data_IF_045831491854
#
_entry.id   IF_045831491854
#
_cell.length_a   1.000
_cell.length_b   1.000
_cell.length_c   1.000
_cell.angle_alpha   90.00
_cell.angle_beta   90.00
_cell.angle_gamma   90.00
#
_symmetry.space_group_name_H-M   'P 1'
#
loop_
_entity.id
_entity.type
_entity.pdbx_description
1 polymer ?
#
# COMPACT_ATOMS: atom_id res chain seq x y z
N UNK A 1 2.29 18.94 0.20
CA UNK A 1 2.21 17.45 -0.62
C UNK A 1 1.83 18.17 -1.98
N UNK A 2 1.53 17.35 -2.39
CA UNK A 2 1.05 17.72 -4.46
C UNK A 2 -0.23 17.54 -4.13
N UNK A 3 -0.56 18.73 -4.77
CA UNK A 3 -2.56 19.60 -4.96
C UNK A 3 -3.38 18.04 -5.28
N UNK A 4 -2.91 17.55 -6.66
CA UNK A 4 -3.41 16.44 -7.42
C UNK A 4 -3.45 15.11 -5.89
N UNK A 5 -2.43 14.53 -5.17
CA UNK A 5 -2.39 14.09 -4.17
C UNK A 5 -3.35 14.22 -2.85
N UNK A 6 -3.11 15.27 -2.49
CA UNK A 6 -4.26 16.05 -1.71
C UNK A 6 -5.92 15.70 -1.91
N UNK A 7 -6.52 16.35 -3.63
CA UNK A 7 -7.63 16.02 -4.10
C UNK A 7 -8.07 14.67 -4.39
N UNK A 8 -7.08 13.83 -4.64
CA UNK A 8 -7.19 12.60 -4.42
C UNK A 8 -8.14 11.60 -2.91
N UNK A 9 -7.06 12.37 -1.97
CA UNK A 9 -7.01 11.54 -0.54
C UNK A 9 -8.53 12.42 0.12
N UNK A 10 -9.01 13.59 -0.52
CA UNK A 10 -10.32 14.60 -0.01
C UNK A 10 -11.59 13.80 -0.69
N UNK A 11 -11.19 13.29 -2.03
CA UNK A 11 -12.07 12.29 -2.50
C UNK A 11 -12.55 11.00 -1.99
N UNK A 12 -11.32 10.11 -1.88
CA UNK A 12 -11.64 8.54 -0.97
C UNK A 12 -12.30 9.04 0.71
N UNK A 13 -11.54 10.25 1.20
CA UNK A 13 -12.24 10.50 2.86
C UNK A 13 -14.11 10.61 2.73
N UNK A 14 -14.33 11.49 0.81
CA UNK A 14 -15.59 11.89 1.42
C UNK A 14 -17.02 10.34 1.18
N UNK A 15 -16.00 9.62 1.15
CA UNK A 15 -16.35 8.08 0.72
C UNK A 15 -16.45 7.28 1.97
N UNK A 16 -17.72 6.95 2.44
CA UNK A 16 -17.25 6.65 4.29
C UNK A 16 -18.46 5.53 4.46
N UNK A 17 -18.58 4.84 3.43
CA UNK A 17 -18.89 3.69 3.59
C UNK A 17 -17.86 2.78 3.05
N UNK A 18 -16.64 2.98 2.92
CA UNK A 18 -15.74 1.66 2.27
C UNK A 18 -14.66 2.77 3.37
N UNK A 19 -13.77 1.19 4.00
CA UNK A 19 -12.57 1.34 4.79
C UNK A 19 -11.96 0.33 5.00
N UNK A 20 -10.65 0.55 5.16
CA UNK A 20 -9.85 -0.69 5.20
C UNK A 20 -8.89 -0.45 6.13
N UNK A 21 -7.43 -1.44 6.36
CA UNK A 21 -6.65 -1.44 7.37
C UNK A 21 -5.38 -1.72 6.32
N UNK A 22 -4.18 -0.96 6.70
CA UNK A 22 -3.23 -0.53 5.83
C UNK A 22 -2.09 -1.36 6.65
N UNK A 23 -1.12 -2.32 6.14
CA UNK A 23 -0.19 -2.69 6.35
C UNK A 23 1.12 -2.27 5.30
N UNK A 24 2.39 -1.87 5.75
CA UNK A 24 3.45 -1.63 4.56
C UNK A 24 5.08 -1.82 5.66
N UNK A 25 6.11 -2.64 4.91
CA UNK A 25 7.23 -2.56 5.62
C UNK A 25 8.22 -2.45 4.39
N UNK A 26 9.42 -1.57 4.81
CA UNK A 26 10.44 -1.56 4.10
C UNK A 26 10.12 0.45 3.85
N UNK A 27 8.92 0.36 2.67
CA UNK A 27 8.52 1.09 2.36
C UNK A 27 6.95 1.59 2.27
N UNK A 28 6.47 2.89 1.54
CA UNK A 28 5.37 3.10 1.25
C UNK A 28 5.36 4.07 2.66
N UNK A 29 5.62 5.02 3.42
CA UNK A 29 5.61 5.45 4.43
C UNK A 29 4.73 6.82 4.12
N UNK A 30 5.13 7.15 2.93
CA UNK A 30 4.99 8.62 2.64
C UNK A 30 3.05 8.99 2.46
N UNK A 31 2.81 7.41 2.16
CA UNK A 31 1.15 7.28 2.24
C UNK A 31 0.50 7.75 3.14
N UNK A 32 1.14 6.67 4.02
CA UNK A 32 0.41 6.65 5.67
C UNK A 32 0.65 8.60 5.95
N UNK A 33 1.77 9.01 6.21
CA UNK A 33 1.52 10.50 5.83
C UNK A 33 1.02 11.31 5.75
N UNK A 34 0.24 10.62 4.25
CA UNK A 34 -0.32 11.91 4.07
C UNK A 34 -2.02 11.46 3.75
N UNK A 35 -2.25 10.23 4.29
CA UNK A 35 -3.59 10.15 4.52
C UNK A 35 -3.74 10.25 6.19
N UNK A 36 -3.00 10.10 7.03
CA UNK A 36 -3.40 10.89 8.22
C UNK A 36 -3.60 12.44 8.22
N UNK A 37 -3.02 13.44 7.45
CA UNK A 37 -2.54 14.29 7.11
C UNK A 37 -3.24 15.41 6.88
N UNK A 38 -4.86 14.21 5.82
CA UNK A 38 -5.93 15.47 5.77
C UNK A 38 -7.32 14.60 6.58
N UNK A 39 -7.88 15.85 7.15
CA UNK A 39 -9.55 15.35 7.57
C UNK A 39 -9.95 14.55 6.99
N UNK A 40 -11.15 13.24 7.64
CA UNK A 40 -11.45 12.51 7.01
C UNK A 40 -11.14 10.86 6.80
N UNK A 41 -9.49 11.36 7.44
CA UNK A 41 -9.18 9.80 7.29
C UNK A 41 -9.78 8.80 8.28
N UNK A 42 -10.28 8.55 9.12
CA UNK A 42 -11.63 8.09 9.96
C UNK A 42 -12.65 7.39 9.21
N UNK A 43 -12.88 8.32 7.98
CA UNK A 43 -13.90 7.65 7.27
C UNK A 43 -13.31 6.41 6.34
N UNK A 44 -11.86 6.54 6.19
CA UNK A 44 -11.64 5.37 5.37
C UNK A 44 -10.18 4.41 6.61
N UNK A 45 -9.62 4.97 6.74
CA UNK A 45 -9.08 4.15 7.62
C UNK A 45 -9.23 3.60 8.74
N UNK A 46 -9.23 1.99 9.07
CA UNK A 46 -9.78 1.26 10.45
C UNK A 46 -8.09 1.21 11.68
N UNK A 47 -6.79 0.90 10.90
CA UNK A 47 -5.94 1.03 11.54
C UNK A 47 -5.13 0.86 10.24
N UNK A 48 -3.14 1.00 10.69
CA UNK A 48 -2.28 1.31 10.06
C UNK A 48 -1.16 0.28 10.98
N UNK A 49 0.01 -0.14 10.19
CA UNK A 49 0.65 -0.86 11.23
C UNK A 49 1.59 -1.19 9.84
N UNK A 50 3.02 -1.63 10.98
CA UNK A 50 4.32 -1.03 10.42
C UNK A 50 5.46 -2.30 10.77
N UNK A 51 4.87 -3.48 10.20
CA UNK A 51 6.17 -4.50 10.90
C UNK A 51 7.40 -4.88 10.47
N UNK A 52 8.35 -3.54 10.56
CA UNK A 52 9.13 -3.44 9.89
C UNK A 52 10.65 -4.43 10.35
N UNK A 53 10.52 -5.24 11.62
CA UNK A 53 11.56 -6.21 11.99
C UNK A 53 11.16 -7.30 11.43
N UNK A 54 11.36 -8.75 10.66
CA UNK A 54 11.23 -9.87 10.22
C UNK A 54 10.59 -10.74 11.70
N UNK A 55 10.95 -10.60 13.03
CA UNK A 55 10.24 -11.10 13.79
C UNK A 55 8.74 -10.29 14.07
N UNK A 56 8.32 -9.03 13.67
CA UNK A 56 7.08 -8.17 13.69
C UNK A 56 6.58 -8.90 12.40
N UNK A 57 6.55 -9.17 11.35
CA UNK A 57 6.04 -9.26 10.05
C UNK A 57 5.85 -10.79 10.44
N UNK A 58 6.59 -11.49 10.72
CA UNK A 58 6.50 -13.02 11.13
C UNK A 58 4.93 -13.24 12.11
N UNK A 59 5.24 -12.32 13.42
CA UNK A 59 3.89 -12.28 14.47
C UNK A 59 3.03 -11.95 13.72
N UNK A 60 2.79 -11.28 12.86
CA UNK A 60 1.86 -10.10 12.06
C UNK A 60 1.08 -11.16 11.09
N UNK A 61 1.96 -11.96 10.71
CA UNK A 61 1.60 -12.95 9.45
C UNK A 61 0.42 -14.30 9.73
N UNK A 62 1.63 -14.37 11.25
CA UNK A 62 0.90 -15.43 12.15
C UNK A 62 1.84 -16.69 11.36
N UNK A 63 2.97 -17.17 10.26
CA UNK A 63 3.63 -17.17 10.07
C UNK A 63 4.77 -17.02 8.86
N UNK A 64 6.18 -17.90 9.18
CA UNK A 64 7.09 -17.71 8.63
C UNK A 64 7.25 -17.87 6.58
N UNK A 65 7.53 -16.73 6.18
CA UNK A 65 7.67 -16.64 4.73
C UNK A 65 9.01 -17.67 3.93
N UNK A 66 9.04 -17.93 2.94
CA UNK A 66 10.44 -18.41 2.51
C UNK A 66 11.30 -17.35 1.82
N UNK A 67 9.93 -16.34 1.28
CA UNK A 67 11.06 -15.36 0.45
C UNK A 67 10.54 -13.95 0.74
N UNK A 68 10.97 -12.85 0.77
CA UNK A 68 10.70 -11.39 1.56
C UNK A 68 10.98 -10.93 0.55
N UNK A 69 9.94 -9.41 0.55
CA UNK A 69 10.37 -8.63 -0.45
C UNK A 69 9.84 -9.42 -1.97
N UNK A 70 8.41 -9.82 -1.76
CA UNK A 70 7.95 -10.66 -2.68
C UNK A 70 6.43 -10.06 -3.05
N UNK A 71 5.94 -10.78 -4.13
CA UNK A 71 3.99 -10.38 -4.45
C UNK A 71 3.87 -11.08 -3.10
N UNK A 72 4.37 -12.29 -2.89
CA UNK A 72 3.09 -13.34 -2.58
C UNK A 72 3.26 -12.79 -0.63
N UNK A 73 4.71 -12.17 -0.07
CA UNK A 73 4.60 -11.39 0.65
C UNK A 73 3.53 -10.23 1.00
N UNK A 74 3.65 -9.30 -0.15
CA UNK A 74 2.18 -8.47 -0.31
C UNK A 74 1.01 -8.80 -0.08
N UNK A 75 0.68 -10.24 -1.10
CA UNK A 75 -0.54 -10.78 -1.19
C UNK A 75 -1.17 -10.94 0.26
N UNK A 76 -0.01 -11.87 0.98
CA UNK A 76 -0.66 -12.40 2.54
C UNK A 76 -0.66 -11.11 3.38
N UNK A 77 0.19 -10.16 3.91
CA UNK A 77 -0.18 -9.07 4.14
C UNK A 77 -1.38 -8.08 3.91
N UNK A 78 -1.60 -7.93 2.99
CA UNK A 78 -3.30 -7.31 2.25
C UNK A 78 -4.09 -8.53 2.74
N UNK A 79 -4.54 -9.82 2.38
CA UNK A 79 -5.50 -10.66 3.37
C UNK A 79 -5.69 -10.72 4.75
N UNK A 80 -4.56 -10.66 5.37
CA UNK A 80 -4.11 -10.73 7.13
C UNK A 80 -4.77 -9.25 7.06
N UNK A 81 -4.61 -8.10 6.85
CA UNK A 81 -4.93 -6.69 6.55
C UNK A 81 -6.75 -6.42 6.88
N UNK A 82 -6.83 -7.04 5.84
CA UNK A 82 -8.43 -7.48 5.03
C UNK A 82 -9.81 -8.47 6.44
N UNK A 83 -8.72 -9.33 7.13
CA UNK A 83 -9.47 -10.26 8.29
C UNK A 83 -9.52 -8.94 9.33
N UNK A 84 -8.49 -8.35 9.43
CA UNK A 84 -8.36 -7.20 10.60
C UNK A 84 -9.42 -6.06 10.72
N UNK A 85 -9.67 -5.54 9.47
CA UNK A 85 -10.95 -4.87 8.68
C UNK A 85 -12.17 -5.14 9.29
N UNK A 86 -12.56 -6.70 8.73
CA UNK A 86 -13.57 -7.49 9.54
C UNK A 86 -13.51 -7.60 10.87
N UNK A 87 -12.55 -8.09 11.70
CA UNK A 87 -12.31 -7.92 12.87
C UNK A 87 -12.71 -6.60 14.09
N UNK A 88 -12.09 -5.91 13.30
CA UNK A 88 -11.81 -4.28 14.39
C UNK A 88 -13.19 -3.15 13.36
N UNK A 89 -14.31 -3.83 12.98
CA UNK A 89 -15.47 -2.86 12.21
C UNK A 89 -16.52 -3.86 13.23
N UNK A 90 -17.51 -3.28 14.02
CA UNK A 90 -18.74 -3.42 13.80
C UNK A 90 -19.78 -3.50 13.38
N UNK A 91 -20.15 -4.21 12.72
CA UNK A 91 -20.84 -5.37 11.19
C UNK A 91 -22.54 -4.03 11.12
N UNK A 92 -21.84 -3.00 10.78
CA UNK A 92 -22.59 -2.21 10.05
C UNK A 92 -23.37 -2.70 8.40
N UNK A 93 -24.61 -2.42 8.82
CA UNK A 93 -25.00 -3.07 7.11
C UNK A 93 -23.94 -1.90 5.99
N UNK A 94 -23.54 -2.48 5.01
CA UNK A 94 -23.65 -1.53 3.86
C UNK A 94 -22.07 -1.19 3.62
N UNK A 95 -21.20 -1.56 4.59
CA UNK A 95 -19.63 -1.34 4.97
C UNK A 95 -18.79 -2.24 3.99
N UNK A 96 -18.28 -1.27 2.89
CA UNK A 96 -17.15 -2.15 2.00
C UNK A 96 -16.15 -2.51 2.97
N UNK A 97 -14.92 -3.31 2.99
CA UNK A 97 -14.06 -3.42 3.76
C UNK A 97 -12.71 -3.67 2.61
N UNK A 98 -11.21 -3.18 2.71
CA UNK A 98 -10.54 -3.45 2.17
C UNK A 98 -8.93 -3.58 3.14
N UNK A 99 -8.29 -4.69 2.74
CA UNK A 99 -6.85 -4.34 3.11
C UNK A 99 -5.74 -4.66 2.15
N UNK A 100 -5.18 -3.50 2.71
CA UNK A 100 -3.61 -2.87 1.75
C UNK A 100 -2.19 -3.53 2.47
N UNK A 101 -1.41 -4.46 1.63
CA UNK A 101 -0.09 -4.65 1.89
C UNK A 101 0.89 -4.40 1.17
N UNK A 102 2.02 -4.01 1.76
CA UNK A 102 2.94 -3.51 0.96
C UNK A 102 4.28 -3.93 1.50
N UNK A 103 5.30 -3.94 0.49
CA UNK A 103 6.51 -4.59 0.98
C UNK A 103 7.67 -4.36 0.09
N UNK A 104 8.85 -3.58 0.40
CA UNK A 104 9.58 -2.87 -0.82
C UNK A 104 10.89 -3.01 -0.23
N UNK A 105 11.81 -3.32 -0.65
CA UNK A 105 13.86 -3.25 -0.76
C UNK A 105 13.77 -2.14 -1.64
N UNK A 106 14.17 -0.64 -1.36
CA UNK A 106 14.15 0.45 -1.95
C UNK A 106 15.24 0.64 -1.69
N UNK A 107 16.21 2.04 -2.48
CA UNK A 107 17.21 2.02 -2.44
C UNK A 107 17.88 2.59 -0.56
N UNK A 108 18.83 1.95 -0.36
CA UNK A 108 19.46 2.41 0.93
C UNK A 108 21.01 2.63 0.94
N UNK A 109 21.58 2.69 2.20
CA UNK A 109 23.26 2.82 1.73
C UNK A 109 23.79 1.77 2.17
N UNK A 110 23.52 0.68 1.85
CA UNK A 110 24.21 -0.40 1.94
C UNK A 110 23.92 -0.98 0.46
N UNK A 111 25.30 -1.56 0.17
CA UNK A 111 24.98 -1.72 -1.73
C UNK A 111 24.44 -3.66 -1.36
N UNK A 112 23.07 -3.61 -1.87
CA UNK A 112 22.49 -4.80 -1.94
C UNK A 112 22.78 -5.45 -3.12
N UNK A 113 22.31 -6.33 -3.42
CA UNK A 113 22.28 -7.72 -4.48
C UNK A 113 21.38 -7.25 -5.14
N UNK A 114 20.66 -7.32 -6.33
CA UNK A 114 19.09 -7.25 -6.73
C UNK A 114 18.81 -5.86 -7.10
N UNK A 115 17.81 -5.35 -7.60
CA UNK A 115 16.83 -4.69 -7.78
C UNK A 115 16.12 -3.99 -6.80
N UNK A 116 16.07 -2.62 -7.16
CA UNK A 116 15.15 -2.24 -5.45
C UNK A 116 13.71 -1.83 -6.69
N UNK A 117 13.17 -2.62 -5.71
CA UNK A 117 11.67 -2.79 -5.25
C UNK A 117 10.56 -2.80 -4.80
N UNK A 118 9.34 -2.28 -5.31
CA UNK A 118 7.96 -2.72 -4.31
C UNK A 118 7.15 -3.58 -4.52
N UNK A 119 6.26 -4.34 -4.01
CA UNK A 119 4.63 -5.49 -3.96
C UNK A 119 3.70 -4.41 -2.96
N UNK A 120 2.53 -4.20 -3.66
CA UNK A 120 1.50 -3.70 -3.30
C UNK A 120 0.11 -4.55 -3.61
N UNK A 121 0.28 -4.93 -2.52
CA UNK A 121 -1.63 -5.48 -2.95
C UNK A 121 -2.58 -5.07 -2.07
N UNK A 122 -4.04 -5.12 -2.57
CA UNK A 122 -5.19 -4.88 -2.31
C UNK A 122 -6.54 -6.01 -1.89
N UNK A 123 -6.66 -6.43 -1.05
CA UNK A 123 -7.90 -7.42 -0.90
C UNK A 123 -9.00 -7.06 0.03
N UNK A 124 -9.96 -7.05 -1.10
CA UNK A 124 -11.27 -6.93 -0.39
C UNK A 124 -11.96 -8.11 -0.34
N UNK A 125 -13.93 -8.25 -0.10
CA UNK A 125 -14.61 -9.32 -0.34
C UNK A 125 -14.27 -9.93 -1.00
N UNK A 126 -14.45 -9.61 -2.53
CA UNK A 126 -14.73 -10.31 -3.99
C UNK A 126 -13.11 -9.93 -4.95
N UNK A 127 -12.82 -9.18 -4.77
CA UNK A 127 -11.39 -9.01 -5.52
C UNK A 127 -9.89 -9.42 -4.52
N UNK A 128 -8.60 -9.55 -5.52
CA UNK A 128 -7.80 -8.97 -4.78
C UNK A 128 -6.86 -8.74 -5.94
N UNK A 129 -5.88 -7.51 -6.30
CA UNK A 129 -4.92 -6.58 -7.25
C UNK A 129 -3.86 -6.40 -6.11
N UNK A 130 -3.40 -6.62 -7.63
CA UNK A 130 -1.39 -6.83 -6.58
C UNK A 130 -0.48 -5.71 -8.00
N UNK A 131 0.90 -5.56 -7.36
CA UNK A 131 0.95 -4.85 -8.22
C UNK A 131 2.94 -4.74 -8.27
N UNK A 132 3.18 -4.72 -8.96
CA UNK A 132 5.20 -4.94 -8.61
C UNK A 132 5.56 -3.78 -9.53
N UNK A 133 6.36 -3.04 -8.46
CA UNK A 133 7.47 -2.03 -9.31
C UNK A 133 8.89 -2.05 -9.05
N UNK A 134 10.03 -1.55 -9.93
CA UNK A 134 11.19 -2.50 -10.14
C UNK A 134 11.63 -1.09 -10.50
N UNK A 135 12.91 0.03 -9.90
CA UNK A 135 12.85 0.93 -10.01
C UNK A 135 14.62 0.83 -10.42
N UNK A 136 15.10 1.82 -11.25
CA UNK A 136 16.42 2.45 -11.37
C UNK A 136 17.09 2.39 -10.13
N UNK A 137 17.83 1.63 -9.80
CA UNK A 137 19.02 1.96 -8.48
C UNK A 137 19.71 3.01 -8.73
N UNK A 138 20.29 3.43 -9.94
CA UNK A 138 21.16 4.50 -9.85
C UNK A 138 20.79 5.98 -10.30
N UNK A 139 19.38 5.95 -10.80
CA UNK A 139 19.11 7.56 -11.12
C UNK A 139 17.60 7.29 -9.87
N UNK A 140 17.24 6.89 -9.24
CA UNK A 140 16.80 7.08 -8.09
C UNK A 140 16.91 7.30 -6.66
N UNK A 141 16.69 8.08 -5.78
CA UNK A 141 16.87 7.83 -4.17
C UNK A 141 16.14 7.31 -3.63
N UNK A 142 16.37 6.58 -2.43
CA UNK A 142 14.85 6.19 -0.96
C UNK A 142 13.63 7.34 -1.41
N UNK A 143 13.90 8.60 -1.24
CA UNK A 143 13.10 9.68 -0.94
C UNK A 143 11.77 9.28 -2.47
N UNK A 144 12.13 8.98 -3.66
CA UNK A 144 11.56 9.28 -4.86
C UNK A 144 10.89 7.96 -4.88
N UNK A 145 11.96 6.89 -4.91
CA UNK A 145 11.19 5.64 -4.82
C UNK A 145 9.95 5.45 -4.01
N UNK A 146 10.01 5.86 -2.66
CA UNK A 146 9.15 5.82 -1.68
C UNK A 146 7.40 6.69 -1.68
N UNK A 147 8.33 8.11 -2.30
CA UNK A 147 6.75 8.84 -3.24
C UNK A 147 6.08 7.94 -4.53
N UNK A 148 6.87 7.14 -5.24
CA UNK A 148 6.30 6.37 -5.99
C UNK A 148 5.65 5.51 -5.76
N UNK A 149 6.35 4.56 -5.17
CA UNK A 149 5.29 3.63 -4.06
C UNK A 149 3.58 4.13 -3.46
N UNK A 150 4.27 5.10 -2.65
CA UNK A 150 3.09 5.92 -1.63
C UNK A 150 2.03 6.34 -2.38
N UNK A 151 2.07 7.33 -3.71
CA UNK A 151 1.33 6.82 -5.30
C UNK A 151 0.41 6.10 -5.71
N UNK A 152 1.37 5.00 -5.24
CA UNK A 152 0.26 3.78 -5.94
C UNK A 152 -0.25 3.05 -5.02
N UNK A 153 0.26 3.24 -3.66
CA UNK A 153 -0.66 2.69 -2.53
C UNK A 153 -2.37 3.75 -2.83
N UNK A 154 -1.99 5.22 -3.12
CA UNK A 154 -3.34 5.73 -3.15
C UNK A 154 -4.14 5.71 -4.16
N UNK A 155 -4.06 5.22 -5.09
CA UNK A 155 -4.17 4.84 -6.50
C UNK A 155 -5.39 3.63 -6.27
N UNK A 156 -4.59 2.66 -5.43
CA UNK A 156 -5.06 1.16 -4.98
C UNK A 156 -6.44 1.23 -4.42
N UNK A 157 -6.25 2.89 -3.30
CA UNK A 157 -7.40 3.12 -2.21
C UNK A 157 -8.27 3.55 -2.94
N UNK A 158 -8.07 4.61 -4.01
CA UNK A 158 -8.80 5.24 -5.32
C UNK A 158 -9.29 4.09 -5.45
N UNK A 159 -8.90 3.36 -6.41
CA UNK A 159 -9.76 1.87 -7.09
C UNK A 159 -10.88 1.24 -6.31
N UNK A 160 -10.10 0.99 -5.12
CA UNK A 160 -12.10 0.94 -4.13
C UNK A 160 -12.55 1.58 -4.07
N UNK A 161 -12.27 2.35 -4.08
CA UNK A 161 -13.62 3.39 -3.54
C UNK A 161 -14.43 4.03 -4.94
N UNK A 162 -14.03 3.30 -5.90
CA UNK A 162 -14.58 3.49 -7.23
C UNK A 162 -14.20 4.90 -7.75
N UNK A 163 -12.75 5.50 -7.57
CA UNK A 163 -12.51 6.78 -8.50
C UNK A 163 -11.45 6.07 -9.72
N UNK A 164 -11.77 6.75 -10.43
CA UNK A 164 -11.29 6.46 -11.76
C UNK A 164 -10.06 7.13 -11.92
N UNK A 165 -9.84 8.18 -10.95
CA UNK A 165 -8.60 9.15 -11.05
C UNK A 165 -7.37 8.64 -10.53
N UNK A 166 -6.14 8.35 -11.25
CA UNK A 166 -4.94 7.75 -10.72
C UNK A 166 -4.14 8.86 -10.79
N UNK A 167 -3.06 9.41 -9.81
CA UNK A 167 -1.70 9.93 -9.89
C UNK A 167 -0.81 9.42 -10.75
N UNK A 168 -0.12 10.25 -11.38
CA UNK A 168 0.70 9.27 -12.03
C UNK A 168 1.93 9.16 -11.63
N UNK A 169 2.48 8.12 -12.04
CA UNK A 169 3.96 7.56 -11.00
C UNK A 169 5.22 8.18 -11.86
N UNK A 170 5.33 8.69 -12.83
CA UNK A 170 6.23 9.39 -13.51
C UNK A 170 7.10 8.41 -13.42
N UNK A 171 7.25 6.90 -13.85
CA UNK A 171 8.24 6.36 -13.51
C UNK A 171 9.25 6.74 -15.48
N UNK A 172 11.07 6.09 -14.92
CA UNK A 172 11.60 6.37 -16.02
C UNK A 172 11.33 5.46 -16.78
N UNK A 173 11.95 5.60 -18.35
CA UNK A 173 11.66 4.71 -19.36
C UNK A 173 11.95 3.01 -19.04
N UNK A 174 12.88 2.77 -18.21
CA UNK A 174 13.76 1.73 -17.57
C UNK A 174 12.98 1.34 -16.41
N UNK A 175 11.96 1.55 -15.83
CA UNK A 175 11.72 1.12 -14.72
C UNK A 175 10.07 0.49 -15.26
N UNK A 176 9.74 -0.48 -14.29
CA UNK A 176 8.79 -1.35 -14.57
C UNK A 176 7.82 -1.25 -13.77
N UNK A 177 6.34 -1.56 -14.33
CA UNK A 177 5.03 -1.37 -13.37
C UNK A 177 4.28 -2.42 -14.31
N UNK A 178 3.80 -3.73 -13.07
CA UNK A 178 3.28 -4.94 -13.30
C UNK A 178 1.95 -4.52 -12.59
N UNK A 179 0.76 -4.79 -12.81
CA UNK A 179 -0.36 -5.18 -12.48
C UNK A 179 -0.85 -6.20 -12.44
N UNK A 180 -1.88 -7.16 -11.79
CA UNK A 180 -2.51 -8.26 -12.25
C UNK A 180 -3.46 -8.01 -13.12
N UNK A 181 -4.47 -8.31 -13.97
CA UNK A 181 -5.24 -8.42 -15.04
C UNK A 181 -6.86 -8.57 -13.81
#
# INVERSE_FOLDING_TARGET
MDKEIENLINQIHSIDNIKGSIVITGCGISSLSWLFGISGTSNTIITSYVPYSMSSLKEFLGKELSSHVSEEEAINMAKVAYQNSKNLTDKKDGMHLFGLGCTGAISTNRDRKGEDRAHIAIATRDSLSYFSLYFDKYNRDRISEDIIISKQIINCIAKVHGIEENIPLNLLENEKFYRSD
#
